data_IF_861586101054
#
_entry.id   IF_861586101054
#
_cell.length_a   1.000
_cell.length_b   1.000
_cell.length_c   1.000
_cell.angle_alpha   90.00
_cell.angle_beta   90.00
_cell.angle_gamma   90.00
#
_symmetry.space_group_name_H-M   'P 1'
#
loop_
_entity.id
_entity.type
_entity.pdbx_description
1 polymer ?
#
# COMPACT_ATOMS: atom_id res chain seq x y z
N UNK A 1 -43.76 -92.93 -1.57
CA UNK A 1 -43.19 -92.96 -0.81
C UNK A 1 -43.02 -91.86 0.13
N UNK A 2 -43.35 -91.80 1.13
CA UNK A 2 -43.50 -90.41 1.86
C UNK A 2 -41.80 -90.58 2.30
N UNK A 3 -40.93 -89.22 2.64
CA UNK A 3 -39.91 -89.16 3.40
C UNK A 3 -40.32 -89.88 5.13
N UNK A 4 -39.35 -90.88 5.24
CA UNK A 4 -39.24 -90.68 7.02
C UNK A 4 -38.93 -89.66 7.87
N UNK A 5 -38.79 -89.73 9.42
CA UNK A 5 -39.16 -88.74 10.13
C UNK A 5 -37.12 -88.54 10.24
N UNK A 6 -36.23 -89.80 10.00
CA UNK A 6 -34.82 -89.56 10.01
C UNK A 6 -34.34 -88.76 9.08
N UNK A 7 -35.40 -89.02 7.75
CA UNK A 7 -34.81 -88.45 6.43
C UNK A 7 -35.10 -86.85 6.75
N UNK A 8 -36.00 -86.48 7.10
CA UNK A 8 -36.46 -85.04 7.69
C UNK A 8 -35.57 -84.49 8.73
N UNK A 9 -34.88 -85.04 9.47
CA UNK A 9 -34.19 -84.78 10.49
C UNK A 9 -32.50 -84.51 9.86
N UNK A 10 -32.48 -85.38 9.16
CA UNK A 10 -31.06 -85.61 8.36
C UNK A 10 -30.99 -84.31 7.07
N UNK A 11 -32.03 -83.91 7.10
CA UNK A 11 -32.25 -82.64 5.75
C UNK A 11 -31.93 -81.41 6.45
N UNK A 12 -32.87 -81.14 7.34
CA UNK A 12 -32.72 -80.21 8.47
C UNK A 12 -30.90 -79.62 9.31
N UNK A 13 -30.72 -80.81 9.24
CA UNK A 13 -29.32 -80.79 9.73
C UNK A 13 -28.60 -80.13 8.95
N UNK A 14 -28.36 -81.26 7.45
CA UNK A 14 -27.77 -80.57 6.48
C UNK A 14 -28.08 -79.32 5.76
N UNK A 15 -28.94 -78.56 5.99
CA UNK A 15 -29.20 -77.14 5.65
C UNK A 15 -29.00 -76.33 6.55
N UNK A 16 -28.93 -76.33 8.27
CA UNK A 16 -28.61 -75.63 9.15
C UNK A 16 -26.89 -75.68 9.08
N UNK A 17 -26.26 -76.73 8.91
CA UNK A 17 -24.58 -76.68 8.40
C UNK A 17 -24.40 -76.31 7.89
N UNK A 18 -25.19 -76.18 6.21
CA UNK A 18 -24.69 -75.49 4.88
C UNK A 18 -25.03 -73.75 5.52
N UNK A 19 -25.86 -73.58 6.20
CA UNK A 19 -26.24 -71.97 6.39
C UNK A 19 -25.05 -71.93 7.23
N UNK A 20 -24.57 -72.32 8.65
CA UNK A 20 -23.87 -71.75 9.11
C UNK A 20 -22.23 -72.18 8.59
N UNK A 21 -21.68 -72.91 8.15
CA UNK A 21 -20.62 -72.71 6.90
C UNK A 21 -20.91 -71.43 6.10
N UNK A 22 -21.65 -71.30 5.45
CA UNK A 22 -22.44 -69.93 3.75
C UNK A 22 -21.80 -68.40 5.24
N UNK A 23 -22.23 -68.74 6.55
CA UNK A 23 -22.38 -67.62 7.22
C UNK A 23 -20.73 -66.95 8.10
N UNK A 24 -20.06 -68.39 8.05
CA UNK A 24 -19.16 -68.45 9.01
C UNK A 24 -17.57 -68.31 7.81
N UNK A 25 -18.16 -68.52 6.48
CA UNK A 25 -16.92 -68.49 5.13
C UNK A 25 -17.14 -67.21 4.18
N UNK A 26 -18.61 -66.58 4.51
CA UNK A 26 -18.59 -66.22 3.32
C UNK A 26 -19.07 -64.10 4.15
N UNK A 27 -19.94 -64.65 5.05
CA UNK A 27 -20.44 -63.30 5.79
C UNK A 27 -19.92 -62.54 6.95
N UNK A 28 -19.21 -63.56 7.70
CA UNK A 28 -17.85 -62.66 8.94
C UNK A 28 -16.85 -62.19 8.63
N UNK A 29 -16.48 -63.17 7.16
CA UNK A 29 -14.95 -61.94 6.63
C UNK A 29 -15.70 -60.98 6.43
N UNK A 30 -16.63 -60.95 5.39
CA UNK A 30 -16.76 -59.60 4.79
C UNK A 30 -16.94 -58.37 6.36
N UNK A 31 -17.77 -58.94 7.02
CA UNK A 31 -17.85 -57.87 8.42
C UNK A 31 -16.85 -57.35 8.84
N UNK A 32 -16.02 -58.73 9.43
CA UNK A 32 -14.81 -58.15 9.48
C UNK A 32 -13.33 -57.04 8.61
N UNK A 33 -13.68 -57.50 7.14
CA UNK A 33 -13.28 -56.17 6.08
C UNK A 33 -13.95 -55.15 6.24
N UNK A 34 -15.32 -54.91 6.77
CA UNK A 34 -16.21 -53.63 6.41
C UNK A 34 -15.54 -53.09 8.05
N UNK A 35 -15.03 -53.69 9.11
CA UNK A 35 -14.67 -53.17 10.07
C UNK A 35 -13.49 -51.90 10.15
N UNK A 36 -12.31 -53.40 9.51
CA UNK A 36 -11.13 -52.59 9.14
C UNK A 36 -11.18 -51.21 7.84
N UNK A 37 -11.92 -51.87 7.35
CA UNK A 37 -12.42 -50.17 6.46
C UNK A 37 -12.92 -49.20 7.37
N UNK A 38 -14.18 -49.43 7.80
CA UNK A 38 -14.73 -48.55 8.71
C UNK A 38 -13.20 -47.58 9.89
N UNK A 39 -12.56 -48.12 10.61
CA UNK A 39 -11.42 -47.96 11.01
C UNK A 39 -10.31 -47.35 10.49
N UNK A 40 -10.12 -47.38 9.18
CA UNK A 40 -9.66 -46.14 7.96
C UNK A 40 -10.38 -45.36 7.98
N UNK A 41 -11.56 -45.18 7.62
CA UNK A 41 -12.46 -44.21 7.27
C UNK A 41 -12.65 -43.00 8.38
N UNK A 42 -12.29 -43.39 9.86
CA UNK A 42 -12.04 -42.60 10.86
C UNK A 42 -11.20 -42.00 10.89
N UNK A 43 -9.92 -43.28 11.05
CA UNK A 43 -8.54 -42.62 10.91
C UNK A 43 -8.11 -41.35 9.71
N UNK A 44 -8.70 -41.35 8.61
CA UNK A 44 -8.73 -40.09 7.44
C UNK A 44 -9.74 -39.26 7.54
N UNK A 45 -11.04 -39.14 8.11
CA UNK A 45 -11.70 -38.12 8.86
C UNK A 45 -11.34 -37.09 9.95
N UNK A 46 -10.62 -37.77 11.22
CA UNK A 46 -9.45 -37.20 11.70
C UNK A 46 -8.65 -36.14 11.21
N UNK A 47 -7.83 -37.11 10.49
CA UNK A 47 -7.01 -36.25 9.54
C UNK A 47 -7.29 -34.95 8.93
N UNK A 48 -8.66 -35.02 8.03
CA UNK A 48 -9.34 -34.05 7.72
C UNK A 48 -9.70 -32.97 8.51
N UNK A 49 -10.10 -33.31 9.93
CA UNK A 49 -10.83 -32.52 10.88
C UNK A 49 -9.19 -31.38 11.77
N UNK A 50 -8.20 -31.95 11.45
CA UNK A 50 -7.18 -31.87 11.41
C UNK A 50 -6.86 -30.54 10.27
N UNK A 51 -6.88 -30.88 9.42
CA UNK A 51 -6.41 -30.41 8.50
C UNK A 51 -6.86 -28.77 8.34
N UNK A 52 -8.69 -29.30 8.49
CA UNK A 52 -9.55 -28.41 8.16
C UNK A 52 -9.00 -26.64 9.48
N UNK A 53 -9.02 -27.54 10.94
CA UNK A 53 -8.90 -26.67 11.80
C UNK A 53 -7.42 -25.82 11.03
N UNK A 54 -6.50 -26.30 11.05
CA UNK A 54 -5.82 -25.59 10.83
C UNK A 54 -5.26 -24.68 9.42
N UNK A 55 -6.20 -24.89 8.79
CA UNK A 55 -6.91 -24.19 7.61
C UNK A 55 -7.72 -22.95 8.05
N UNK A 56 -8.01 -22.97 8.87
CA UNK A 56 -8.88 -22.38 9.69
C UNK A 56 -8.05 -20.90 10.46
N UNK A 57 -7.36 -21.30 10.92
CA UNK A 57 -6.35 -20.93 11.74
C UNK A 57 -5.51 -19.60 10.67
N UNK A 58 -4.85 -19.94 9.55
CA UNK A 58 -4.13 -20.28 8.78
C UNK A 58 -4.70 -18.94 8.21
N UNK A 59 -6.44 -19.36 8.01
CA UNK A 59 -7.10 -17.65 7.40
C UNK A 59 -7.62 -16.90 8.52
N UNK A 60 -7.44 -17.21 9.72
CA UNK A 60 -7.96 -16.26 10.08
C UNK A 60 -6.47 -15.59 10.45
N UNK A 61 -5.33 -16.22 10.68
CA UNK A 61 -4.37 -15.39 10.79
C UNK A 61 -4.23 -13.80 9.13
N UNK A 62 -4.05 -14.72 8.18
CA UNK A 62 -4.13 -14.52 7.31
C UNK A 62 -5.64 -12.99 6.88
N UNK A 63 -6.49 -13.06 7.32
CA UNK A 63 -7.39 -11.92 7.51
C UNK A 63 -6.43 -10.67 8.81
N UNK A 64 -5.80 -11.10 9.53
CA UNK A 64 -5.24 -10.42 10.43
C UNK A 64 -4.23 -9.74 9.92
N UNK A 65 -3.14 -10.11 9.02
CA UNK A 65 -2.54 -9.63 8.18
C UNK A 65 -2.73 -8.37 7.73
N UNK A 66 -3.99 -8.66 6.79
CA UNK A 66 -4.48 -8.07 5.61
C UNK A 66 -5.25 -6.38 6.24
N UNK A 67 -5.30 -6.73 7.47
CA UNK A 67 -6.05 -5.26 8.36
C UNK A 67 -4.74 -4.50 8.46
N UNK A 68 -3.59 -5.21 8.85
CA UNK A 68 -2.37 -4.24 9.28
C UNK A 68 -2.00 -3.65 7.99
N UNK A 69 -1.78 -4.31 6.75
CA UNK A 69 -1.72 -3.85 5.25
C UNK A 69 -2.42 -2.91 5.14
N UNK A 70 -3.55 -3.38 5.37
CA UNK A 70 -5.00 -2.09 5.21
C UNK A 70 -4.54 -0.67 6.30
N UNK A 71 -4.21 -0.74 7.35
CA UNK A 71 -3.80 0.05 8.01
C UNK A 71 -2.74 1.21 7.64
N UNK A 72 -1.64 0.46 7.00
CA UNK A 72 -0.45 0.96 6.47
C UNK A 72 -0.59 1.40 5.33
N UNK A 73 -1.51 1.09 4.47
CA UNK A 73 -1.18 1.95 3.08
C UNK A 73 -2.65 3.05 3.54
N UNK A 74 -3.55 3.08 4.48
CA UNK A 74 -4.12 4.47 4.71
C UNK A 74 -2.87 5.40 5.64
N UNK A 75 -1.65 4.56 5.95
CA UNK A 75 -1.30 5.78 6.65
C UNK A 75 0.15 6.51 6.00
N UNK A 76 0.50 5.38 4.83
CA UNK A 76 0.89 5.89 3.41
C UNK A 76 0.30 7.12 2.64
N UNK A 77 -0.99 7.12 2.45
CA UNK A 77 -1.70 7.92 1.76
C UNK A 77 -1.98 9.13 2.46
N UNK A 78 -2.16 9.23 3.70
CA UNK A 78 -1.84 10.40 4.86
C UNK A 78 -0.71 11.22 4.23
N UNK A 79 0.64 10.60 4.31
CA UNK A 79 1.80 11.23 4.47
C UNK A 79 2.04 11.78 3.02
N UNK A 80 1.51 10.93 2.09
CA UNK A 80 1.87 11.41 0.36
C UNK A 80 1.07 12.84 0.83
N UNK A 81 -0.04 12.97 1.49
CA UNK A 81 -1.25 14.41 0.97
C UNK A 81 -0.48 15.35 2.03
N UNK A 82 0.30 14.56 2.91
CA UNK A 82 1.44 16.02 3.63
C UNK A 82 2.24 16.52 2.67
N UNK A 83 2.88 15.40 2.04
CA UNK A 83 4.22 15.55 1.28
C UNK A 83 3.72 16.83 0.07
N UNK A 84 2.04 16.01 -0.75
CA UNK A 84 1.47 17.26 -1.38
C UNK A 84 1.58 18.51 -1.35
N UNK A 85 1.09 18.79 0.01
CA UNK A 85 0.38 19.87 0.58
C UNK A 85 1.69 20.91 0.78
N UNK A 86 2.62 20.15 1.71
CA UNK A 86 4.32 21.11 1.61
C UNK A 86 4.82 20.93 0.32
N UNK A 87 4.88 20.27 -0.57
CA UNK A 87 5.16 20.96 -2.32
C UNK A 87 4.78 21.87 -2.52
N UNK A 88 3.23 21.86 -2.38
CA UNK A 88 2.83 23.19 -3.16
C UNK A 88 3.11 24.17 -1.98
N UNK A 89 3.18 24.25 -1.20
CA UNK A 89 4.04 25.47 -0.17
C UNK A 89 5.24 25.96 -0.80
N UNK A 90 6.07 25.06 -0.87
CA UNK A 90 7.11 25.54 -1.43
C UNK A 90 7.30 26.17 -2.92
N UNK A 91 6.26 25.85 -4.00
CA UNK A 91 6.41 25.93 -4.93
C UNK A 91 5.85 27.54 -4.89
N UNK A 92 4.46 27.59 -4.03
CA UNK A 92 4.21 29.34 -4.05
C UNK A 92 5.32 29.89 -3.68
N UNK A 93 5.91 29.62 -2.45
CA UNK A 93 7.16 30.70 -1.77
C UNK A 93 8.32 30.70 -3.02
N UNK A 94 8.25 29.81 -4.11
CA UNK A 94 9.32 30.12 -5.22
C UNK A 94 8.85 31.08 -6.30
N UNK A 95 7.44 31.18 -6.34
CA UNK A 95 6.91 31.78 -7.11
C UNK A 95 6.61 33.34 -6.42
N UNK A 96 6.85 33.87 -5.24
CA UNK A 96 6.64 34.47 -4.91
C UNK A 96 8.15 35.50 -4.74
N UNK A 97 9.68 34.77 -4.95
CA UNK A 97 10.66 34.89 -4.30
C UNK A 97 10.76 35.20 -5.84
N UNK A 98 10.47 34.49 -6.78
CA UNK A 98 10.56 34.57 -8.92
C UNK A 98 10.32 36.00 -8.51
N UNK A 99 9.01 36.74 -8.40
CA UNK A 99 8.58 37.70 -8.50
C UNK A 99 9.27 38.92 -7.71
N UNK A 100 9.44 38.54 -6.55
CA UNK A 100 10.76 39.31 -6.10
C UNK A 100 12.11 40.11 -6.52
N UNK A 101 12.86 39.00 -7.33
CA UNK A 101 14.06 39.21 -8.13
C UNK A 101 13.05 40.06 -9.23
N UNK A 102 12.14 39.90 -10.08
CA UNK A 102 11.78 40.79 -11.11
C UNK A 102 11.72 41.88 -10.76
N UNK A 103 11.16 42.29 -9.93
CA UNK A 103 10.97 43.95 -9.17
C UNK A 103 12.61 44.32 -8.67
N UNK A 104 13.03 43.48 -7.77
CA UNK A 104 14.69 43.85 -7.76
C UNK A 104 15.70 44.34 -8.81
N UNK A 105 15.12 43.07 -9.91
CA UNK A 105 15.92 43.45 -11.12
C UNK A 105 15.12 44.79 -12.24
N UNK A 106 14.13 45.24 -12.17
CA UNK A 106 13.04 46.66 -12.39
C UNK A 106 13.47 47.47 -11.83
N UNK A 107 13.84 47.72 -10.59
CA UNK A 107 14.52 48.51 -9.67
C UNK A 107 15.74 48.97 -10.11
N UNK A 108 16.57 48.11 -10.31
CA UNK A 108 18.33 47.93 -10.90
C UNK A 108 18.56 48.77 -12.32
N UNK A 109 17.72 48.61 -13.20
CA UNK A 109 18.25 48.26 -14.68
C UNK A 109 16.64 48.79 -15.39
N UNK A 110 15.41 48.92 -14.73
CA UNK A 110 14.57 49.63 -15.40
C UNK A 110 14.65 50.87 -15.90
N UNK A 111 15.24 51.79 -14.99
CA UNK A 111 15.46 53.15 -15.64
C UNK A 111 16.97 53.66 -15.71
N UNK A 112 17.57 53.26 -16.13
CA UNK A 112 19.51 53.21 -16.15
C UNK A 112 19.41 55.15 -16.44
N UNK A 113 19.94 56.01 -15.70
CA UNK A 113 19.89 57.24 -15.02
C UNK A 113 20.58 57.82 -16.66
N UNK A 114 19.42 58.49 -17.96
CA UNK A 114 20.19 58.69 -18.87
C UNK A 114 21.10 59.48 -18.98
N UNK A 115 21.63 60.49 -18.05
CA UNK A 115 22.53 61.06 -17.49
C UNK A 115 23.73 60.62 -17.65
N UNK A 116 24.24 59.56 -16.85
CA UNK A 116 24.94 58.58 -17.12
C UNK A 116 25.47 57.39 -17.99
N UNK A 117 24.46 57.21 -18.75
CA UNK A 117 24.73 56.25 -20.12
C UNK A 117 24.85 57.01 -21.04
N UNK A 118 25.15 58.50 -21.17
CA UNK A 118 25.03 59.31 -22.28
C UNK A 118 26.86 59.33 -22.64
N UNK A 119 27.22 59.15 -23.79
CA UNK A 119 28.64 59.60 -24.14
C UNK A 119 29.22 60.77 -24.06
N UNK A 120 28.85 61.74 -23.43
CA UNK A 120 29.28 62.71 -23.31
C UNK A 120 29.18 62.48 -21.38
N UNK A 121 28.85 62.01 -20.83
CA UNK A 121 29.11 61.56 -19.41
C UNK A 121 30.08 60.50 -19.27
N UNK A 122 30.26 59.58 -20.16
CA UNK A 122 32.13 59.19 -20.06
C UNK A 122 33.06 59.75 -20.49
N UNK A 123 32.75 60.55 -21.06
CA UNK A 123 34.03 61.69 -21.43
C UNK A 123 34.49 62.12 -20.48
N UNK A 124 33.55 62.99 -19.77
CA UNK A 124 33.98 64.13 -18.37
C UNK A 124 34.91 63.42 -17.85
N UNK A 125 35.32 64.89 -17.37
CA UNK A 125 36.82 64.30 -15.52
C UNK A 125 35.98 63.84 -14.50
N UNK A 126 36.87 63.26 -13.87
CA UNK A 126 36.24 62.68 -12.83
C UNK A 126 35.45 63.76 -11.76
N UNK A 127 35.87 65.12 -11.61
CA UNK A 127 35.12 65.55 -11.29
C UNK A 127 34.05 66.49 -11.30
N UNK A 128 33.60 66.86 -13.14
CA UNK A 128 32.56 66.96 -14.10
C UNK A 128 31.37 65.91 -13.57
N UNK A 129 32.06 64.11 -13.69
CA UNK A 129 30.86 63.33 -13.61
C UNK A 129 30.42 63.47 -12.09
N UNK A 130 31.37 63.74 -10.77
CA UNK A 130 30.89 63.50 -9.71
C UNK A 130 29.87 64.80 -9.26
N UNK A 131 29.97 65.65 -10.27
CA UNK A 131 28.94 66.72 -9.89
C UNK A 131 27.72 66.61 -10.92
N UNK A 132 27.45 65.86 -11.56
CA UNK A 132 26.25 65.19 -12.46
C UNK A 132 25.87 63.87 -11.93
N UNK A 133 26.59 63.46 -11.14
CA UNK A 133 26.17 62.36 -10.17
C UNK A 133 25.14 63.30 -8.88
N UNK A 134 25.93 63.95 -7.77
CA UNK A 134 25.77 64.86 -7.00
C UNK A 134 23.96 65.36 -7.42
N UNK A 135 24.15 65.97 -8.64
CA UNK A 135 22.58 66.41 -9.19
C UNK A 135 21.50 65.50 -9.32
N UNK A 136 21.91 64.76 -10.06
CA UNK A 136 20.75 63.59 -9.99
C UNK A 136 20.10 63.08 -9.03
N UNK A 137 21.13 62.64 -7.75
CA UNK A 137 20.70 62.24 -6.63
C UNK A 137 20.04 62.98 -5.65
N UNK A 138 20.23 64.46 -5.58
CA UNK A 138 19.43 65.61 -5.08
C UNK A 138 18.38 65.77 -5.79
N UNK A 139 18.45 65.30 -7.33
CA UNK A 139 16.48 64.82 -7.83
C UNK A 139 16.14 63.86 -7.44
N UNK A 140 16.70 63.04 -7.61
CA UNK A 140 15.73 61.55 -6.73
C UNK A 140 15.76 61.67 -5.33
N UNK A 141 16.44 62.14 -4.43
CA UNK A 141 16.51 62.69 -3.25
C UNK A 141 14.97 63.47 -2.99
N UNK A 142 14.95 64.35 -4.31
CA UNK A 142 13.82 65.24 -3.97
C UNK A 142 12.13 64.92 -4.13
N UNK A 143 12.02 63.64 -4.98
CA UNK A 143 11.28 63.10 -5.47
C UNK A 143 11.14 62.11 -4.65
N UNK A 144 11.84 61.49 -3.79
CA UNK A 144 11.55 60.14 -2.56
C UNK A 144 10.72 60.76 -1.88
N UNK A 145 11.11 62.06 -1.76
CA UNK A 145 11.00 62.91 -0.17
C UNK A 145 11.60 63.21 0.87
N UNK A 146 12.90 62.98 0.43
CA UNK A 146 14.13 62.85 1.55
C UNK A 146 15.04 63.92 1.15
N UNK A 147 15.24 64.31 2.40
CA UNK A 147 16.29 65.74 2.48
C UNK A 147 17.78 65.06 2.74
N UNK A 148 18.89 64.90 2.02
CA UNK A 148 20.39 64.60 1.72
C UNK A 148 20.74 65.59 2.61
N UNK A 149 22.12 65.24 3.92
CA UNK A 149 22.48 66.20 4.69
C UNK A 149 23.20 66.84 3.12
N UNK A 150 23.98 67.82 3.78
CA UNK A 150 24.55 69.03 3.42
C UNK A 150 25.86 68.76 4.00
#
# INVERSE_FOLDING_TARGET
>A
MALTNDDKQWIKGAIADGVVEALEAVVLPRFDEHDKRFDRIEARLDSVEEDVSGLKDDVSSLKSEMCEVKSRLNGVEGEMREVKDRLGRVEGELQALTNDIKEIYDVIYGKPNKSFMSASFAKMSSKEKLLVINEELLKMAKDAGVVLPR
#
